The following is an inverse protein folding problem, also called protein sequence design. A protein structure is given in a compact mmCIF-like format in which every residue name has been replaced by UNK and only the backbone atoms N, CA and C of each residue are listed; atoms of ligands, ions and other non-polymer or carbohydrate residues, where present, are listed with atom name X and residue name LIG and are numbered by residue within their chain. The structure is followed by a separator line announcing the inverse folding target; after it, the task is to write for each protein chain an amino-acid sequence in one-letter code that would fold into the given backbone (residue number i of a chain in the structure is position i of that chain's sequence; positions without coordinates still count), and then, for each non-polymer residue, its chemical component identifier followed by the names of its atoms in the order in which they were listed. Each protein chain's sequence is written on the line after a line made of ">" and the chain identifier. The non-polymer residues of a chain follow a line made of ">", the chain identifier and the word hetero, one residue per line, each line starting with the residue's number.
data_IF_780802148112
#
_entry.id   IF_780802148112
#
_cell.length_a   1.000
_cell.length_b   1.000
_cell.length_c   1.000
_cell.angle_alpha   90.00
_cell.angle_beta   90.00
_cell.angle_gamma   90.00
#
_symmetry.space_group_name_H-M   'P 1'
#
loop_
_entity.id
_entity.type
_entity.pdbx_description
1 polymer ?
#
# COMPACT_ATOMS: atom_id res chain seq x y z
N UNK A 1 8.62 -8.45 -0.81
CA UNK A 1 8.02 -7.22 -0.73
C UNK A 1 8.66 -7.30 0.85
N UNK A 2 7.57 -7.58 1.37
CA UNK A 2 7.89 -7.99 2.56
C UNK A 2 9.37 -7.85 4.00
N UNK A 3 9.95 -8.79 3.35
CA UNK A 3 11.11 -8.53 3.78
C UNK A 3 11.99 -7.32 3.75
N UNK A 4 12.00 -6.63 2.21
CA UNK A 4 12.64 -5.54 1.88
C UNK A 4 12.10 -4.29 2.68
N UNK A 5 10.69 -4.47 3.05
CA UNK A 5 10.32 -3.23 3.74
C UNK A 5 10.49 -3.52 5.77
N UNK A 6 10.44 -4.69 5.91
CA UNK A 6 11.12 -5.26 7.19
C UNK A 6 12.20 -4.56 7.98
N UNK A 7 13.29 -3.43 7.24
CA UNK A 7 14.32 -3.28 7.44
C UNK A 7 14.20 -1.36 8.28
N UNK A 8 13.08 -1.15 8.41
CA UNK A 8 12.79 0.24 8.89
C UNK A 8 12.68 1.16 7.68
N UNK A 9 12.92 1.30 6.03
CA UNK A 9 12.46 1.87 5.48
C UNK A 9 10.82 2.18 5.12
N UNK A 10 10.55 3.40 4.69
CA UNK A 10 9.58 3.86 4.86
C UNK A 10 8.70 3.76 3.08
N UNK A 11 9.70 3.14 2.52
CA UNK A 11 9.05 3.42 1.12
C UNK A 11 10.07 2.50 0.49
N UNK A 12 9.82 1.68 -0.98
CA UNK A 12 10.80 0.51 -1.74
C UNK A 12 12.51 0.95 -1.74
N UNK A 13 12.61 2.51 -2.16
CA UNK A 13 13.78 2.89 -2.46
C UNK A 13 14.45 3.86 -1.24
N UNK A 14 13.79 3.49 -0.25
CA UNK A 14 14.61 4.14 1.46
C UNK A 14 13.39 4.94 1.76
N UNK A 15 13.39 6.76 2.16
CA UNK A 15 12.65 6.93 2.72
C UNK A 15 11.74 8.25 1.68
N UNK A 16 12.19 8.28 0.75
CA UNK A 16 11.63 9.04 -0.33
C UNK A 16 10.79 8.48 -1.08
N UNK A 17 9.11 8.75 -1.05
CA UNK A 17 8.23 8.04 -1.99
C UNK A 17 8.30 8.26 -3.24
N UNK A 18 8.16 7.18 -4.43
CA UNK A 18 8.93 6.79 -5.27
C UNK A 18 7.76 6.73 -6.65
N UNK A 19 7.56 6.50 -7.80
CA UNK A 19 6.86 5.85 -8.44
C UNK A 19 6.52 4.26 -8.26
N UNK A 20 7.96 3.43 -7.78
CA UNK A 20 7.66 2.12 -7.66
C UNK A 20 6.94 1.94 -6.49
N UNK A 21 6.66 3.00 -5.56
CA UNK A 21 5.59 2.56 -4.54
C UNK A 21 4.45 2.54 -5.10
N UNK A 22 3.62 3.52 -5.95
CA UNK A 22 2.29 3.87 -6.43
C UNK A 22 2.30 2.45 -7.49
N UNK A 23 3.20 1.56 -8.03
CA UNK A 23 2.78 0.58 -8.66
C UNK A 23 2.48 -0.92 -7.87
N UNK A 24 3.29 -0.75 -6.43
CA UNK A 24 3.78 -1.82 -5.92
C UNK A 24 2.17 -1.51 -5.04
N UNK A 25 1.29 -0.43 -4.89
CA UNK A 25 0.03 0.06 -3.73
C UNK A 25 -1.25 -0.95 -5.25
N UNK A 26 -0.96 0.05 -6.47
CA UNK A 26 -2.00 -0.17 -7.65
C UNK A 26 -2.02 -1.96 -7.77
N UNK A 27 -0.76 -2.88 -7.78
CA UNK A 27 -1.11 -4.11 -7.76
C UNK A 27 -1.46 -5.09 -6.52
N UNK A 28 -1.15 -4.75 -5.82
CA UNK A 28 -1.18 -5.10 -4.63
C UNK A 28 -2.79 -5.13 -3.93
N UNK A 29 -3.79 -3.71 -4.04
CA UNK A 29 -4.96 -3.78 -3.95
C UNK A 29 -5.74 -5.07 -4.56
N UNK A 30 -5.21 -5.36 -5.76
CA UNK A 30 -5.72 -6.49 -6.66
C UNK A 30 -6.06 -7.97 -5.71
N UNK A 31 -5.11 -7.85 -4.67
CA UNK A 31 -5.08 -9.30 -3.79
C UNK A 31 -6.61 -9.25 -3.25
N UNK A 32 -7.08 -8.56 -2.88
CA UNK A 32 -8.49 -8.25 -2.20
C UNK A 32 -9.31 -9.05 -2.97
N UNK A 33 -9.34 -8.78 -4.53
CA UNK A 33 -10.91 -9.30 -5.32
C UNK A 33 -10.04 -10.70 -5.83
N UNK A 34 -8.73 -11.42 -5.63
CA UNK A 34 -8.65 -12.80 -5.46
C UNK A 34 -8.88 -13.47 -4.30
N UNK A 35 -8.84 -12.71 -2.89
CA UNK A 35 -9.32 -13.42 -1.61
C UNK A 35 -7.90 -13.69 -1.54
N UNK A 36 -6.46 -13.20 -1.75
CA UNK A 36 -5.19 -13.39 -1.20
C UNK A 36 -5.00 -12.41 -0.17
N UNK A 37 -4.70 -13.28 1.13
CA UNK A 37 -4.30 -12.16 2.29
C UNK A 37 -3.65 -12.22 2.80
N UNK A 38 -3.50 -10.85 3.08
CA UNK A 38 -1.84 -10.43 3.46
C UNK A 38 -1.42 -10.39 4.91
N UNK A 39 -1.87 -10.86 5.83
CA UNK A 39 -2.01 -11.13 7.19
C UNK A 39 -0.34 -11.94 7.37
N UNK A 40 0.21 -12.81 7.02
CA UNK A 40 1.42 -13.03 6.84
C UNK A 40 2.56 -11.67 6.99
N UNK A 41 2.18 -10.93 5.91
CA UNK A 41 3.17 -9.77 5.58
C UNK A 41 3.16 -8.67 6.47
N UNK A 42 3.04 -8.37 7.42
CA UNK A 42 2.90 -7.10 8.19
C UNK A 42 3.91 -5.72 7.22
N UNK A 43 5.04 -5.89 7.46
CA UNK A 43 5.60 -4.58 6.55
C UNK A 43 5.07 -4.16 5.80
N UNK A 44 4.19 -5.10 4.79
CA UNK A 44 3.96 -4.99 3.68
C UNK A 44 2.22 -4.34 4.25
N UNK A 45 1.62 -4.53 4.92
CA UNK A 45 0.26 -4.00 5.34
C UNK A 45 0.62 -2.47 5.76
N UNK A 46 1.44 -2.38 6.71
CA UNK A 46 1.83 -0.97 7.13
C UNK A 46 1.99 -0.06 6.25
N UNK A 47 3.20 -0.64 4.93
CA UNK A 47 3.70 0.20 3.95
C UNK A 47 2.45 0.15 3.07
N UNK A 48 1.06 -0.58 2.94
CA UNK A 48 -0.01 -0.24 2.04
C UNK A 48 -0.95 0.83 2.77
N UNK A 49 -1.10 0.62 3.97
CA UNK A 49 -1.66 2.01 5.12
C UNK A 49 -1.16 3.07 4.63
N UNK A 50 0.25 2.90 4.34
CA UNK A 50 0.93 4.47 4.71
C UNK A 50 0.65 5.13 3.26
N UNK A 51 1.08 4.49 2.35
CA UNK A 51 0.35 4.83 0.58
C UNK A 51 -0.65 5.07 0.27
N UNK A 52 -1.86 4.64 1.23
CA UNK A 52 -3.26 4.93 1.07
C UNK A 52 -3.51 6.32 2.17
N UNK A 53 -2.84 6.41 2.95
CA UNK A 53 -3.10 7.52 3.96
C UNK A 53 -2.99 8.56 3.20
N UNK A 54 -2.70 8.70 2.15
CA UNK A 54 -1.61 9.80 1.45
C UNK A 54 -3.25 11.21 1.02
N UNK A 55 -2.85 12.20 1.03
CA UNK A 55 -3.86 12.74 0.46
C UNK A 55 -4.62 12.09 -1.42
N UNK A 56 -3.37 12.18 -2.18
CA UNK A 56 -3.73 11.91 -3.38
C UNK A 56 -3.92 11.04 -3.57
N UNK A 57 -3.93 10.16 -3.14
CA UNK A 57 -4.16 8.62 -3.34
C UNK A 57 -5.65 8.42 -2.65
N UNK A 58 -6.21 8.94 -1.63
CA UNK A 58 -7.18 9.15 -1.41
C UNK A 58 -8.44 9.74 -2.29
N UNK A 59 -8.12 10.64 -2.86
CA UNK A 59 -8.23 11.71 -4.28
C UNK A 59 -8.52 10.75 -5.31
N UNK A 60 -7.64 9.96 -5.72
CA UNK A 60 -7.71 9.18 -6.41
C UNK A 60 -8.81 7.75 -6.23
N UNK A 61 -8.47 7.34 -5.43
CA UNK A 61 -9.46 6.47 -5.17
C UNK A 61 -11.03 6.69 -4.95
N UNK A 62 -11.51 7.78 -4.39
CA UNK A 62 -12.64 8.49 -4.01
C UNK A 62 -13.19 8.77 -5.88
N UNK A 63 -12.19 9.76 -6.78
CA UNK A 63 -12.55 9.62 -8.21
C UNK A 63 -12.50 8.69 -9.13
N UNK A 64 -12.50 7.23 -8.59
CA UNK A 64 -12.43 6.18 -9.33
C UNK A 64 -13.30 5.15 -8.64
N UNK A 65 -13.92 5.93 -7.10
CA UNK A 65 -15.05 4.74 -6.97
C UNK A 65 -14.73 3.78 -6.08
N UNK A 66 -13.54 3.52 -5.48
CA UNK A 66 -12.94 2.98 -4.79
C UNK A 66 -12.99 3.15 -3.46
N UNK A 67 -13.10 1.59 -2.86
CA UNK A 67 -13.13 2.41 -1.06
C UNK A 67 -11.51 2.24 -0.59
N UNK A 68 -11.18 2.60 0.65
CA UNK A 68 -9.80 2.58 1.41
C UNK A 68 -9.91 0.86 1.63
N UNK A 69 -9.07 0.27 1.69
CA UNK A 69 -8.86 -1.15 2.26
C UNK A 69 -7.81 -1.78 3.16
N UNK A 70 -6.81 -0.33 3.59
CA UNK A 70 -5.39 -1.19 4.16
C UNK A 70 -5.52 0.08 5.91
N UNK A 71 -6.30 1.40 5.72
CA UNK A 71 -6.12 2.66 6.09
C UNK A 71 -7.85 2.23 7.34
N UNK A 72 -7.81 1.17 7.68
CA UNK A 72 -9.28 0.90 8.55
C UNK A 72 -8.65 1.07 9.84
N UNK A 73 -9.25 2.59 10.60
CA UNK A 73 -9.04 2.81 12.24
C UNK A 73 -9.86 1.90 13.03
#
# INVERSE_FOLDING_TARGET
>A
MNGLLADGRDYLLGNDFSVADTYLFAVTRWSVNFGISLEAQPALQAFMARVEARPSVKAVLKAEGLTELFNKA
#
